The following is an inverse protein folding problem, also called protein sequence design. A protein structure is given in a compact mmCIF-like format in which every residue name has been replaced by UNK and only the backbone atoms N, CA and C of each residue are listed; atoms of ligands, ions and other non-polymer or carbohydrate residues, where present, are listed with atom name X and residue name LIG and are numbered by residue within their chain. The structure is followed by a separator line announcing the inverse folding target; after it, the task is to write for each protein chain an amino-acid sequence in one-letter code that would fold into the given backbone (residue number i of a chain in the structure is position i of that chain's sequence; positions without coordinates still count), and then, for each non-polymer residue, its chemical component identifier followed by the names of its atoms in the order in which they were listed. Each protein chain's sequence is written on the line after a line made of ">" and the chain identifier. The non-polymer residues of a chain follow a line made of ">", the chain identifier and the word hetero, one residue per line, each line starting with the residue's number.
data_IF_783535799863
#
_entry.id   IF_783535799863
#
_cell.length_a   1.000
_cell.length_b   1.000
_cell.length_c   1.000
_cell.angle_alpha   90.00
_cell.angle_beta   90.00
_cell.angle_gamma   90.00
#
_symmetry.space_group_name_H-M   'P 1'
#
loop_
_entity.id
_entity.type
_entity.pdbx_description
1 polymer ?
#
# COMPACT_ATOMS: atom_id res chain seq x y z
N UNK A 1 -14.08 -21.55 9.57
CA UNK A 1 -15.52 -22.15 8.63
C UNK A 1 -16.23 -21.63 7.28
N UNK A 2 -16.12 -22.04 6.22
CA UNK A 2 -16.98 -21.80 5.15
C UNK A 2 -16.36 -21.51 3.68
N UNK A 3 -15.50 -22.05 3.26
CA UNK A 3 -15.62 -21.73 1.63
C UNK A 3 -16.57 -22.66 1.12
N UNK A 4 -17.45 -22.18 0.40
CA UNK A 4 -18.51 -22.97 -0.66
C UNK A 4 -19.38 -21.70 -0.82
N UNK A 5 -19.05 -20.87 -2.08
CA UNK A 5 -20.11 -20.39 -2.47
C UNK A 5 -20.35 -20.67 -3.72
N UNK A 6 -21.66 -21.40 -3.78
CA UNK A 6 -22.15 -21.87 -5.71
C UNK A 6 -22.97 -21.04 -6.81
N UNK A 7 -22.13 -20.78 -7.76
CA UNK A 7 -22.75 -19.85 -8.98
C UNK A 7 -23.37 -19.95 -9.05
N UNK A 8 -25.13 -19.64 -9.24
CA UNK A 8 -26.09 -19.58 -10.46
C UNK A 8 -26.19 -19.06 -11.30
N UNK A 9 -26.08 -19.43 -12.10
CA UNK A 9 -26.11 -18.80 -13.72
C UNK A 9 -27.27 -19.01 -13.88
N UNK A 10 -27.82 -17.38 -14.43
CA UNK A 10 -29.52 -16.98 -14.98
C UNK A 10 -28.94 -16.75 -16.53
N UNK A 11 -29.43 -17.80 -17.43
CA UNK A 11 -29.64 -17.19 -18.69
C UNK A 11 -30.94 -16.52 -18.90
N UNK A 12 -30.69 -14.97 -19.83
CA UNK A 12 -31.66 -14.17 -20.41
C UNK A 12 -31.31 -14.19 -21.34
N UNK A 13 -32.09 -14.56 -22.46
CA UNK A 13 -32.02 -14.56 -24.04
C UNK A 13 -33.00 -13.31 -24.09
N UNK A 14 -32.27 -12.44 -24.89
CA UNK A 14 -33.01 -11.00 -25.43
C UNK A 14 -32.80 -10.68 -26.74
N UNK A 15 -33.75 -10.70 -27.62
CA UNK A 15 -33.55 -10.66 -29.30
C UNK A 15 -32.51 -9.34 -29.81
N UNK A 16 -32.28 -9.17 -30.78
CA UNK A 16 -31.42 -7.94 -31.32
C UNK A 16 -32.14 -6.86 -31.85
N UNK A 17 -31.34 -6.03 -31.62
CA UNK A 17 -31.59 -4.65 -32.32
C UNK A 17 -30.03 -4.45 -33.06
N UNK A 18 -29.74 -4.49 -34.57
CA UNK A 18 -28.36 -4.20 -35.16
C UNK A 18 -28.37 -2.62 -34.94
N UNK A 19 -27.51 -1.94 -33.89
CA UNK A 19 -27.13 -0.84 -33.85
C UNK A 19 -25.61 -0.83 -34.76
N UNK A 20 -25.66 0.59 -35.71
CA UNK A 20 -24.54 0.46 -36.59
C UNK A 20 -23.01 1.01 -35.91
N UNK A 21 -21.72 0.88 -36.00
CA UNK A 21 -20.92 1.17 -34.76
C UNK A 21 -20.46 2.49 -35.70
N UNK A 22 -21.02 3.75 -34.21
CA UNK A 22 -20.08 4.73 -34.69
C UNK A 22 -19.13 4.75 -34.13
N UNK A 23 -18.05 4.89 -35.26
CA UNK A 23 -16.61 5.26 -35.28
C UNK A 23 -16.61 6.44 -34.01
N UNK A 24 -16.52 6.43 -32.80
CA UNK A 24 -15.99 7.29 -31.95
C UNK A 24 -14.71 7.53 -32.19
N UNK A 25 -14.03 8.79 -32.22
CA UNK A 25 -12.56 8.72 -32.12
C UNK A 25 -11.99 8.53 -30.66
N UNK A 26 -11.50 7.41 -31.00
CA UNK A 26 -10.51 7.11 -29.30
C UNK A 26 -9.55 8.50 -29.22
N UNK A 27 -9.60 8.91 -27.81
CA UNK A 27 -8.76 10.37 -27.92
C UNK A 27 -7.69 9.75 -27.73
N UNK A 28 -6.54 10.21 -27.79
CA UNK A 28 -5.05 10.06 -27.42
C UNK A 28 -4.34 9.54 -25.94
N UNK A 29 -5.78 10.16 -24.86
CA UNK A 29 -5.84 9.78 -23.41
C UNK A 29 -6.16 8.41 -23.22
N UNK A 30 -7.43 8.18 -23.90
CA UNK A 30 -7.39 6.43 -23.62
C UNK A 30 -6.76 5.63 -24.12
N UNK A 31 -5.86 5.62 -24.87
CA UNK A 31 -5.04 5.00 -25.92
C UNK A 31 -4.36 4.47 -24.81
N UNK A 32 -3.34 6.04 -23.87
CA UNK A 32 -2.28 5.88 -23.02
C UNK A 32 -2.56 4.82 -21.47
N UNK A 33 -3.72 5.50 -21.73
CA UNK A 33 -4.65 4.73 -20.55
C UNK A 33 -4.58 3.21 -20.44
N UNK A 34 -5.34 2.97 -21.30
CA UNK A 34 -4.97 1.32 -21.66
C UNK A 34 -3.65 0.66 -22.09
N UNK A 35 -2.64 1.61 -22.16
CA UNK A 35 -0.79 0.70 -22.42
C UNK A 35 -0.62 1.10 -20.97
N UNK A 36 -0.74 1.86 -19.77
CA UNK A 36 -0.40 2.06 -18.89
C UNK A 36 -1.29 0.84 -18.02
N UNK A 37 -2.56 0.12 -18.01
CA UNK A 37 -3.07 -0.93 -17.43
C UNK A 37 -2.55 -2.07 -18.21
N UNK A 38 -1.92 -2.40 -19.31
CA UNK A 38 -1.56 -3.40 -19.76
C UNK A 38 -0.18 -3.84 -19.36
N UNK A 39 0.48 -2.82 -18.77
CA UNK A 39 1.93 -2.90 -18.36
C UNK A 39 2.04 -2.93 -17.30
N UNK A 40 0.59 -2.45 -16.13
CA UNK A 40 0.90 -2.88 -14.53
C UNK A 40 0.69 -4.32 -14.75
N UNK A 41 -0.57 -4.89 -15.39
CA UNK A 41 -1.06 -6.07 -15.77
C UNK A 41 -0.02 -7.46 -15.98
N UNK A 42 1.02 -6.72 -16.83
CA UNK A 42 2.04 -7.72 -17.90
C UNK A 42 3.23 -7.73 -16.41
N UNK A 43 3.44 -6.84 -15.78
CA UNK A 43 4.34 -6.64 -14.61
C UNK A 43 4.27 -7.74 -12.95
N UNK A 44 2.84 -7.52 -13.25
CA UNK A 44 2.38 -8.59 -12.47
C UNK A 44 1.84 -10.05 -12.65
N UNK A 45 1.96 -10.09 -13.74
CA UNK A 45 1.73 -11.57 -14.46
C UNK A 45 3.40 -11.84 -14.51
N UNK A 46 4.03 -11.31 -14.63
CA UNK A 46 5.49 -11.89 -14.70
C UNK A 46 6.20 -11.83 -13.08
N UNK A 47 5.44 -11.28 -12.44
CA UNK A 47 5.94 -11.49 -10.79
C UNK A 47 5.54 -12.58 -10.48
N UNK A 48 3.99 -12.88 -10.66
CA UNK A 48 3.44 -13.78 -10.02
C UNK A 48 3.78 -15.28 -11.02
N UNK A 49 4.30 -15.31 -11.90
CA UNK A 49 5.11 -16.43 -12.86
C UNK A 49 6.32 -16.92 -11.76
N UNK A 50 6.90 -16.06 -11.35
CA UNK A 50 8.32 -16.05 -10.66
C UNK A 50 7.88 -16.28 -9.48
N UNK A 51 7.35 -15.94 -8.61
CA UNK A 51 7.54 -15.69 -6.90
C UNK A 51 6.05 -16.40 -6.50
N UNK A 52 4.62 -16.41 -6.95
CA UNK A 52 3.53 -17.23 -6.45
C UNK A 52 3.83 -18.73 -6.49
N UNK A 53 3.20 -19.33 -5.67
CA UNK A 53 3.18 -20.71 -6.14
C UNK A 53 1.54 -20.83 -4.85
N UNK A 54 0.59 -21.97 -5.84
CA UNK A 54 -0.54 -22.42 -5.32
C UNK A 54 -0.63 -23.46 -4.98
N UNK A 55 -1.41 -23.82 -4.17
CA UNK A 55 -1.67 -25.29 -3.27
C UNK A 55 -3.44 -25.13 -4.22
N UNK A 56 -3.61 -25.61 -5.33
CA UNK A 56 -4.98 -26.03 -5.43
C UNK A 56 -5.54 -27.00 -4.78
N UNK A 57 -5.08 -27.71 -4.01
CA UNK A 57 -5.81 -28.70 -3.10
C UNK A 57 -7.09 -27.88 -2.09
N UNK A 58 -6.14 -26.33 -2.04
CA UNK A 58 -6.95 -26.06 -0.64
C UNK A 58 -6.92 -24.42 -1.26
N UNK A 59 -7.23 -24.17 -2.60
CA UNK A 59 -7.50 -22.88 -2.78
C UNK A 59 -6.87 -21.28 -2.07
N UNK A 60 -5.28 -21.70 -2.13
CA UNK A 60 -4.80 -20.99 -1.79
C UNK A 60 -2.88 -20.99 -2.06
N UNK A 61 -2.63 -19.14 -2.10
CA UNK A 61 -1.16 -19.38 -2.53
C UNK A 61 -0.63 -18.84 -2.11
N UNK A 62 1.08 -18.46 -1.97
CA UNK A 62 1.75 -17.77 -1.25
C UNK A 62 2.80 -17.16 -1.83
N UNK A 63 3.39 -15.90 -1.53
CA UNK A 63 4.71 -15.05 -2.34
C UNK A 63 5.99 -16.13 -1.56
N UNK A 64 6.47 -16.67 -1.85
CA UNK A 64 7.63 -17.53 -1.68
C UNK A 64 8.47 -17.30 -1.10
N UNK A 65 9.38 -17.23 0.43
CA UNK A 65 10.73 -16.35 0.89
C UNK A 65 10.69 -14.78 1.62
N UNK A 66 9.25 -14.95 1.74
CA UNK A 66 9.35 -13.29 2.64
C UNK A 66 8.00 -14.13 3.88
N UNK A 67 8.29 -13.15 4.72
CA UNK A 67 7.79 -13.08 6.29
C UNK A 67 6.53 -11.66 6.03
N UNK A 68 5.93 -11.77 7.51
CA UNK A 68 4.84 -11.74 7.81
C UNK A 68 4.34 -9.80 6.94
N UNK A 69 5.13 -8.86 7.20
CA UNK A 69 4.54 -7.55 6.74
C UNK A 69 5.21 -7.44 5.17
N UNK A 70 5.96 -8.02 5.02
CA UNK A 70 6.39 -8.10 3.80
C UNK A 70 5.21 -8.75 2.69
N UNK A 71 4.68 -10.04 3.23
CA UNK A 71 3.46 -10.46 2.84
C UNK A 71 2.16 -9.83 2.35
N UNK A 72 2.44 -8.77 3.57
CA UNK A 72 1.12 -7.82 3.73
C UNK A 72 1.05 -6.80 2.87
N UNK A 73 1.88 -5.95 2.59
CA UNK A 73 2.32 -5.25 1.70
C UNK A 73 1.95 -5.73 0.16
N UNK A 74 2.62 -7.06 -0.16
CA UNK A 74 2.34 -7.43 -1.28
C UNK A 74 0.94 -8.05 -1.59
N UNK A 75 0.55 -8.05 -0.46
CA UNK A 75 -1.38 -8.35 -0.60
C UNK A 75 -1.87 -7.08 -0.62
N UNK A 76 -1.56 -6.00 -0.39
CA UNK A 76 -1.84 -4.61 -0.58
C UNK A 76 -1.34 -4.34 -2.41
N UNK A 77 -0.09 -4.91 -2.65
CA UNK A 77 -0.36 -4.74 -4.26
C UNK A 77 -1.23 -5.16 -5.41
N UNK A 78 -2.09 -6.25 -4.69
CA UNK A 78 -3.27 -7.21 -5.46
C UNK A 78 -4.31 -6.63 -5.25
N UNK A 79 -4.70 -5.74 -3.72
CA UNK A 79 -5.66 -4.46 -3.49
C UNK A 79 -5.72 -3.54 -4.48
N UNK A 80 -4.23 -3.05 -4.77
CA UNK A 80 -3.75 -1.50 -5.78
C UNK A 80 -4.45 -2.48 -7.45
N UNK A 81 -3.82 -3.62 -7.69
CA UNK A 81 -4.14 -3.90 -8.95
C UNK A 81 -5.84 -4.17 -8.84
N UNK A 82 -6.65 -4.56 -8.06
CA UNK A 82 -8.24 -5.06 -8.16
C UNK A 82 -8.55 -3.13 -7.95
N UNK A 83 -8.30 -2.64 -7.23
CA UNK A 83 -8.44 -1.18 -6.98
C UNK A 83 -8.38 -0.82 -8.48
N UNK A 84 -7.78 -0.23 -8.95
CA UNK A 84 -7.20 0.12 -10.59
C UNK A 84 -8.47 -0.65 -11.74
N UNK A 85 -8.07 -1.82 -11.51
CA UNK A 85 -8.70 -2.37 -12.84
C UNK A 85 -10.06 -3.22 -12.60
N UNK A 86 -11.13 -3.35 -11.50
CA UNK A 86 -11.62 -4.12 -11.27
C UNK A 86 -11.76 -5.66 -11.90
N UNK A 87 -10.52 -5.98 -12.04
CA UNK A 87 -10.51 -7.42 -12.88
C UNK A 87 -11.00 -8.84 -12.05
N UNK A 88 -12.15 -9.68 -11.59
CA UNK A 88 -11.98 -10.62 -10.72
C UNK A 88 -11.27 -11.18 -10.53
N UNK A 89 -10.00 -11.90 -11.28
CA UNK A 89 -8.76 -12.46 -11.16
C UNK A 89 -8.44 -11.99 -9.79
N UNK A 90 -7.96 -10.49 -9.59
CA UNK A 90 -7.28 -9.97 -8.93
C UNK A 90 -8.23 -9.72 -7.14
N UNK A 91 -9.41 -10.19 -7.46
CA UNK A 91 -10.60 -10.48 -6.12
C UNK A 91 -10.28 -11.95 -5.35
N UNK A 92 -10.04 -12.62 -7.04
CA UNK A 92 -9.55 -14.00 -6.41
C UNK A 92 -8.20 -14.43 -6.01
N UNK A 93 -7.30 -13.64 -6.26
CA UNK A 93 -5.58 -13.52 -6.03
C UNK A 93 -5.53 -13.29 -4.60
N UNK A 94 -6.19 -12.41 -3.99
CA UNK A 94 -6.54 -11.74 -2.52
C UNK A 94 -7.00 -12.64 -1.93
N UNK A 95 -8.25 -13.43 -2.09
CA UNK A 95 -8.82 -14.40 -1.30
C UNK A 95 -7.56 -15.62 -1.12
N UNK A 96 -6.92 -16.09 -2.03
CA UNK A 96 -6.07 -17.17 -1.75
C UNK A 96 -4.75 -16.61 -1.32
N UNK A 97 -3.99 -15.62 -1.42
CA UNK A 97 -3.42 -14.56 -0.76
C UNK A 97 -3.31 -14.69 0.57
N UNK A 98 -4.41 -14.55 1.11
CA UNK A 98 -5.44 -13.66 2.43
C UNK A 98 -5.09 -15.82 3.06
N UNK A 99 -5.54 -16.70 2.47
CA UNK A 99 -5.65 -17.99 2.86
C UNK A 99 -4.34 -18.41 2.83
N UNK A 100 -3.68 -18.32 1.97
CA UNK A 100 -2.54 -18.95 2.49
C UNK A 100 -1.33 -17.82 3.81
N UNK A 101 -1.20 -16.68 3.64
CA UNK A 101 -1.10 -15.87 4.72
C UNK A 101 -1.65 -16.28 6.52
N UNK A 102 -3.20 -16.51 6.63
CA UNK A 102 -3.66 -17.45 7.29
C UNK A 102 -3.21 -18.38 7.93
N UNK A 103 -3.10 -19.66 6.63
CA UNK A 103 -2.38 -20.91 6.96
C UNK A 103 -0.75 -20.27 7.54
N UNK A 104 -0.19 -20.01 7.16
CA UNK A 104 1.54 -18.95 7.75
C UNK A 104 1.00 -18.77 8.99
N UNK A 105 0.59 -17.78 9.92
CA UNK A 105 0.38 -16.90 10.72
C UNK A 105 -0.82 -17.24 11.57
N UNK A 106 -1.74 -18.02 11.17
CA UNK A 106 -2.97 -17.86 11.85
C UNK A 106 -4.20 -16.59 11.61
N UNK A 107 -4.95 -16.97 12.27
CA UNK A 107 -6.03 -15.41 12.25
C UNK A 107 -6.09 -14.73 13.73
N UNK A 108 -4.81 -14.97 14.54
CA UNK A 108 -4.62 -14.30 15.75
C UNK A 108 -3.01 -14.22 16.04
N UNK A 109 -2.92 -12.28 15.46
CA UNK A 109 -0.95 -12.38 15.35
C UNK A 109 -0.98 -11.49 16.74
N UNK A 110 -1.21 -11.78 17.81
CA UNK A 110 -0.73 -11.55 19.25
C UNK A 110 0.44 -11.75 19.72
N UNK A 111 0.89 -12.65 19.00
CA UNK A 111 2.55 -13.31 19.28
C UNK A 111 3.23 -12.72 18.78
N UNK A 112 3.04 -11.98 17.13
CA UNK A 112 3.93 -11.38 16.90
C UNK A 112 4.20 -10.14 17.74
N UNK A 113 5.31 -9.79 17.48
CA UNK A 113 5.91 -8.83 18.72
C UNK A 113 5.76 -7.27 17.80
N UNK A 114 5.98 -7.36 16.55
CA UNK A 114 6.44 -6.06 15.83
C UNK A 114 4.74 -5.51 15.92
N UNK A 115 4.43 -4.18 15.99
CA UNK A 115 3.32 -3.86 16.37
C UNK A 115 2.83 -2.92 14.72
N UNK A 116 4.15 -2.78 13.74
CA UNK A 116 3.78 -2.12 12.55
C UNK A 116 3.71 -3.59 11.93
N UNK A 117 4.13 -4.63 11.93
CA UNK A 117 3.77 -5.93 10.77
C UNK A 117 2.38 -6.20 10.93
N UNK A 118 2.04 -6.10 12.03
CA UNK A 118 0.38 -6.50 12.08
C UNK A 118 -0.30 -5.24 11.46
N UNK A 119 0.30 -4.06 11.82
CA UNK A 119 -0.56 -2.79 11.11
C UNK A 119 -0.81 -2.98 9.58
N UNK A 120 0.03 -3.45 9.03
CA UNK A 120 0.32 -3.02 7.18
C UNK A 120 -0.78 -4.79 6.77
N UNK A 121 -0.71 -5.20 7.72
CA UNK A 121 -1.98 -6.48 7.22
C UNK A 121 -3.25 -5.85 7.31
N UNK A 122 -3.82 -5.32 8.67
CA UNK A 122 -4.81 -4.46 9.30
C UNK A 122 -4.96 -3.16 7.67
N UNK A 123 -4.16 -2.38 7.36
CA UNK A 123 -4.25 -1.69 6.35
C UNK A 123 -4.96 -2.51 4.90
N UNK A 124 -4.19 -3.72 4.77
CA UNK A 124 -4.44 -4.78 3.63
C UNK A 124 -5.90 -5.05 4.25
N UNK A 125 -6.20 -5.56 4.94
CA UNK A 125 -7.91 -6.09 5.10
C UNK A 125 -8.85 -5.20 5.21
N UNK A 126 -8.28 -3.36 5.29
CA UNK A 126 -9.64 -3.16 5.74
C UNK A 126 -9.91 -2.46 4.07
N UNK A 127 -8.69 -2.09 3.33
CA UNK A 127 -8.60 -2.00 1.89
C UNK A 127 -9.34 -2.93 1.15
N UNK A 128 -9.27 -3.79 1.70
CA UNK A 128 -9.94 -5.17 0.70
C UNK A 128 -11.03 -5.56 0.84
N UNK A 129 -12.06 -5.53 2.35
CA UNK A 129 -13.06 -4.87 2.56
C UNK A 129 -14.08 -4.44 2.02
N UNK A 130 -13.43 -2.73 1.76
CA UNK A 130 -13.85 -1.74 1.09
C UNK A 130 -14.31 -1.97 -0.24
N UNK A 131 -13.63 -3.04 -0.83
CA UNK A 131 -14.02 -2.95 -2.67
C UNK A 131 -14.68 -4.63 -2.67
N UNK A 132 -14.05 -5.27 -1.69
CA UNK A 132 -15.05 -6.89 -1.74
C UNK A 132 -16.27 -6.65 -1.49
N UNK A 133 -16.65 -6.37 -0.29
CA UNK A 133 -17.33 -6.09 1.13
C UNK A 133 -17.85 -7.49 2.04
N UNK A 134 -16.25 -8.53 1.78
CA UNK A 134 -16.07 -9.41 2.59
C UNK A 134 -15.86 -9.36 3.92
N UNK A 135 -17.07 -9.48 4.82
CA UNK A 135 -16.71 -9.04 6.15
C UNK A 135 -15.73 -9.77 7.00
N UNK A 136 -15.19 -10.93 6.73
CA UNK A 136 -14.16 -11.61 7.82
C UNK A 136 -12.76 -10.54 7.41
N UNK A 137 -12.62 -9.69 6.52
CA UNK A 137 -11.67 -8.66 6.42
C UNK A 137 -11.52 -7.55 6.88
N UNK A 138 -13.18 -6.98 7.32
CA UNK A 138 -13.18 -5.62 8.35
C UNK A 138 -13.22 -6.43 9.73
N UNK A 139 -13.78 -7.88 9.87
CA UNK A 139 -13.43 -8.08 11.77
C UNK A 139 -11.63 -8.59 12.04
N UNK A 140 -11.08 -9.13 10.75
CA UNK A 140 -9.62 -9.13 10.88
C UNK A 140 -9.58 -7.64 11.12
N UNK A 141 -9.49 -6.25 10.49
CA UNK A 141 -9.18 -5.18 10.74
C UNK A 141 -9.52 -4.61 12.10
N UNK A 142 -10.69 -4.57 12.37
CA UNK A 142 -11.27 -3.84 13.14
C UNK A 142 -10.31 -4.87 14.54
N UNK A 143 -10.40 -6.35 14.71
CA UNK A 143 -9.63 -6.83 16.05
C UNK A 143 -8.60 -6.18 16.48
N UNK A 144 -7.53 -6.62 15.09
CA UNK A 144 -6.11 -6.35 15.02
C UNK A 144 -5.24 -4.40 15.39
N UNK A 145 -6.19 -4.10 14.63
CA UNK A 145 -6.30 -2.59 14.96
C UNK A 145 -6.31 -2.21 16.26
N UNK A 146 -7.35 -2.86 17.11
CA UNK A 146 -7.48 -2.75 18.58
C UNK A 146 -6.37 -3.43 19.29
N UNK A 147 -6.14 -4.77 19.50
CA UNK A 147 -4.75 -5.52 19.50
C UNK A 147 -3.74 -4.40 19.78
N UNK A 148 -3.16 -3.63 18.44
CA UNK A 148 -2.04 -2.93 18.55
C UNK A 148 -2.18 -2.03 19.00
N UNK A 149 -3.21 -1.13 19.42
CA UNK A 149 -3.95 0.12 20.00
C UNK A 149 -3.46 -0.12 21.67
N UNK A 150 -4.45 -0.98 21.83
CA UNK A 150 -4.31 -1.73 23.40
C UNK A 150 -3.21 -1.38 24.15
N UNK A 151 -1.95 -2.34 23.17
CA UNK A 151 -1.05 -2.83 23.60
C UNK A 151 0.35 -2.08 23.83
N UNK A 152 0.27 -1.26 22.37
CA UNK A 152 1.29 -0.31 21.88
C UNK A 152 1.16 1.57 22.33
N UNK A 153 0.11 1.92 22.63
CA UNK A 153 -0.03 3.41 22.86
C UNK A 153 0.55 3.72 24.14
N UNK A 154 0.92 4.28 24.45
CA UNK A 154 1.34 5.09 25.85
C UNK A 154 1.85 6.57 25.91
N UNK A 155 1.35 7.03 27.09
CA UNK A 155 1.50 8.48 26.99
C UNK A 155 3.05 8.88 27.03
N UNK A 156 4.27 8.18 27.21
CA UNK A 156 5.43 8.07 27.00
C UNK A 156 6.05 9.06 25.89
N UNK A 157 6.70 10.15 26.00
CA UNK A 157 7.15 10.44 25.14
C UNK A 157 6.20 11.24 24.03
N UNK A 158 5.08 11.74 24.89
CA UNK A 158 3.75 12.72 24.44
C UNK A 158 2.29 11.96 23.92
N UNK A 159 2.57 10.32 24.09
CA UNK A 159 1.86 9.72 23.51
C UNK A 159 2.27 8.55 22.35
N UNK A 160 1.37 8.20 21.29
CA UNK A 160 2.40 7.31 20.40
C UNK A 160 2.38 5.87 20.48
N UNK A 161 2.83 4.95 19.76
CA UNK A 161 2.60 3.89 19.41
C UNK A 161 4.24 3.24 19.64
N UNK A 162 4.13 2.77 20.19
CA UNK A 162 5.54 1.49 20.76
C UNK A 162 5.73 0.69 19.23
N UNK A 163 6.99 0.26 19.04
CA UNK A 163 7.60 -0.29 17.31
C UNK A 163 7.07 -1.85 17.85
N UNK A 164 7.79 -2.05 19.10
CA UNK A 164 7.76 -3.49 19.44
C UNK A 164 7.04 -3.66 20.49
N UNK A 165 6.75 -4.51 21.38
CA UNK A 165 6.26 -5.39 22.78
C UNK A 165 7.50 -5.21 23.54
N UNK A 166 8.68 -5.61 22.94
CA UNK A 166 10.05 -5.64 24.09
C UNK A 166 10.58 -4.10 23.79
N UNK A 167 10.19 -3.22 23.09
CA UNK A 167 10.91 -1.75 22.81
C UNK A 167 10.39 -0.44 22.96
N UNK A 168 11.14 0.52 23.70
CA UNK A 168 10.62 1.33 24.31
C UNK A 168 10.68 2.71 23.25
N UNK A 169 11.23 2.54 22.22
CA UNK A 169 11.17 3.74 20.73
C UNK A 169 9.41 3.60 20.27
N UNK A 170 9.42 4.77 19.42
CA UNK A 170 8.27 4.77 18.62
C UNK A 170 8.78 5.45 16.84
N UNK A 171 8.23 5.13 16.37
CA UNK A 171 9.03 4.49 15.09
C UNK A 171 7.43 5.28 13.82
N UNK A 172 8.05 5.71 13.06
CA UNK A 172 6.99 6.41 11.96
C UNK A 172 6.41 4.81 11.36
N UNK A 173 7.24 4.24 11.27
CA UNK A 173 6.72 2.95 10.68
C UNK A 173 5.44 2.16 11.49
N UNK A 174 5.27 2.23 11.80
CA UNK A 174 4.05 2.16 13.31
C UNK A 174 2.91 3.12 12.87
N UNK A 175 3.35 4.35 13.14
CA UNK A 175 2.25 5.58 13.49
C UNK A 175 1.57 6.10 12.21
N UNK A 176 2.23 6.01 11.20
CA UNK A 176 2.04 6.31 9.80
C UNK A 176 0.85 5.26 9.48
N UNK A 177 0.75 3.87 8.93
CA UNK A 177 0.44 2.89 9.24
C UNK A 177 -0.66 3.04 10.25
N UNK A 178 -0.84 3.36 11.32
CA UNK A 178 -1.75 3.17 12.04
C UNK A 178 -3.01 4.32 11.85
N UNK A 179 -2.21 5.75 12.14
CA UNK A 179 -3.31 6.49 11.03
C UNK A 179 -4.14 6.37 10.52
N UNK A 180 -3.53 5.83 9.25
CA UNK A 180 -4.06 5.20 7.94
C UNK A 180 -5.35 4.25 8.30
N UNK A 181 -5.04 3.04 8.84
CA UNK A 181 -5.77 2.21 9.76
C UNK A 181 -7.03 2.97 10.11
N UNK A 182 -6.98 3.37 11.01
CA UNK A 182 -8.01 3.91 11.89
C UNK A 182 -8.93 5.16 10.77
N UNK A 183 -8.46 5.90 9.86
CA UNK A 183 -9.15 6.40 9.03
C UNK A 183 -9.92 5.41 8.33
N UNK A 184 -8.91 4.61 7.38
CA UNK A 184 -9.93 2.90 6.91
C UNK A 184 -11.32 2.52 7.72
N UNK A 185 -11.07 2.28 8.69
CA UNK A 185 -11.74 1.47 9.33
C UNK A 185 -12.85 2.63 10.61
N UNK A 186 -12.61 3.86 10.11
CA UNK A 186 -13.98 4.82 10.57
C UNK A 186 -14.70 5.13 9.30
N UNK A 187 -14.26 5.09 8.28
CA UNK A 187 -14.64 5.14 6.47
C UNK A 187 -15.81 4.07 6.01
N UNK A 188 -14.99 2.84 6.53
CA UNK A 188 -16.21 1.52 6.67
C UNK A 188 -16.80 1.62 7.51
N UNK A 189 -17.01 1.77 8.81
CA UNK A 189 -17.68 1.52 10.10
C UNK A 189 -18.77 2.95 10.59
N UNK A 190 -18.08 3.72 9.92
CA UNK A 190 -18.82 5.40 11.13
C UNK A 190 -18.67 5.35 12.52
N UNK A 191 -17.54 4.34 13.04
CA UNK A 191 -17.27 4.58 14.37
C UNK A 191 -16.34 5.83 14.73
N UNK A 192 -16.61 6.87 15.64
CA UNK A 192 -15.87 8.03 15.82
C UNK A 192 -14.60 7.21 16.46
N UNK A 193 -14.53 6.50 16.99
CA UNK A 193 -13.53 6.17 17.88
C UNK A 193 -12.25 6.05 17.28
N UNK A 194 -12.52 5.11 15.91
CA UNK A 194 -11.34 5.00 14.87
C UNK A 194 -10.63 6.24 14.30
N UNK A 195 -11.51 7.11 14.38
CA UNK A 195 -11.31 8.79 13.74
C UNK A 195 -10.27 9.28 14.70
N UNK A 196 -10.98 9.41 16.28
CA UNK A 196 -10.06 10.44 17.39
C UNK A 196 -9.05 9.77 17.60
N UNK A 197 -8.63 8.16 17.27
CA UNK A 197 -7.49 7.21 17.74
C UNK A 197 -6.61 8.01 16.42
N UNK A 198 -7.16 7.96 15.39
CA UNK A 198 -6.24 7.88 14.17
C UNK A 198 -5.44 9.52 13.72
N UNK A 199 -6.26 10.62 14.46
CA UNK A 199 -6.47 12.04 14.67
C UNK A 199 -4.96 12.17 15.92
N UNK A 200 -5.19 11.04 17.03
CA UNK A 200 -3.82 11.49 17.93
C UNK A 200 -2.86 10.64 17.63
N UNK A 201 -2.92 9.83 17.03
CA UNK A 201 -1.55 8.96 16.51
C UNK A 201 -0.77 10.24 15.19
N UNK A 202 -1.60 10.86 14.61
CA UNK A 202 -1.24 11.56 13.32
C UNK A 202 -0.77 12.43 14.09
N UNK A 203 -1.38 13.21 15.15
CA UNK A 203 -0.84 14.50 15.60
C UNK A 203 0.49 14.33 16.08
N UNK A 204 0.59 12.99 16.93
CA UNK A 204 1.70 12.68 17.79
C UNK A 204 2.92 12.72 16.98
N UNK A 205 2.87 11.96 15.88
CA UNK A 205 3.64 11.96 14.72
C UNK A 205 4.10 13.13 13.95
N UNK A 206 3.11 13.91 13.85
CA UNK A 206 3.41 15.62 13.06
C UNK A 206 4.35 16.05 14.71
N UNK A 207 4.01 16.09 15.44
CA UNK A 207 4.48 16.79 16.39
C UNK A 207 5.89 16.25 17.14
N UNK A 208 6.17 15.62 16.64
CA UNK A 208 7.57 14.38 17.34
C UNK A 208 8.27 14.16 16.09
N UNK A 209 8.02 13.35 15.23
CA UNK A 209 8.66 12.93 14.05
C UNK A 209 8.93 13.99 12.83
N UNK A 210 8.22 14.90 12.27
CA UNK A 210 8.28 15.58 11.70
C UNK A 210 9.09 17.02 11.83
N UNK A 211 9.97 17.32 10.89
CA UNK A 211 11.26 18.33 10.79
C UNK A 211 10.30 19.51 10.42
N UNK A 212 9.16 19.57 10.40
CA UNK A 212 8.39 21.06 9.43
C UNK A 212 9.02 21.46 8.44
N UNK A 213 10.13 20.69 7.41
CA UNK A 213 10.01 20.52 6.19
C UNK A 213 9.32 19.59 5.29
N UNK A 214 8.77 19.05 5.69
CA UNK A 214 8.57 17.54 5.01
C UNK A 214 8.63 16.55 5.25
N UNK A 215 10.07 16.98 5.96
CA UNK A 215 10.77 15.34 5.97
C UNK A 215 9.92 14.73 7.67
N UNK A 216 10.19 13.46 7.19
CA UNK A 216 9.58 12.26 8.30
C UNK A 216 10.93 11.54 8.83
N UNK A 217 10.68 11.73 10.52
CA UNK A 217 12.29 11.30 10.99
C UNK A 217 12.06 9.50 11.34
N UNK A 218 12.81 8.76 11.46
CA UNK A 218 12.36 7.37 11.33
C UNK A 218 11.42 7.22 13.00
N UNK A 219 12.22 7.31 14.08
CA UNK A 219 11.81 7.15 15.32
C UNK A 219 12.52 8.25 16.22
N UNK A 220 12.02 7.44 17.70
CA UNK A 220 12.32 8.75 18.68
C UNK A 220 12.52 7.44 20.40
N UNK A 221 13.49 7.34 20.46
CA UNK A 221 14.08 6.61 21.29
C UNK A 221 13.64 6.92 22.99
N UNK A 222 13.39 6.29 23.76
CA UNK A 222 12.92 6.51 25.11
C UNK A 222 13.68 7.63 25.55
N UNK A 223 15.22 7.96 25.37
CA UNK A 223 15.71 9.25 26.02
C UNK A 223 15.34 10.33 25.24
N UNK A 224 14.32 10.31 24.42
CA UNK A 224 14.21 11.94 23.70
C UNK A 224 14.54 11.91 22.38
N UNK A 225 15.61 10.89 21.96
CA UNK A 225 16.71 11.26 20.55
C UNK A 225 16.07 10.76 19.44
N UNK A 226 16.27 12.15 18.71
CA UNK A 226 15.70 11.62 16.98
C UNK A 226 16.59 11.39 16.35
N UNK A 227 16.28 9.82 15.46
CA UNK A 227 17.01 9.57 14.52
C UNK A 227 15.84 9.95 13.06
N UNK A 228 16.60 11.23 12.49
CA UNK A 228 16.42 11.95 11.81
C UNK A 228 16.40 11.43 9.87
N UNK A 229 16.38 10.20 9.92
CA UNK A 229 16.77 9.30 9.19
C UNK A 229 15.44 9.53 8.11
N UNK A 230 15.16 9.24 6.72
CA UNK A 230 14.32 9.41 6.23
C UNK A 230 14.10 8.49 5.21
N UNK A 231 12.78 7.76 5.43
CA UNK A 231 12.79 6.49 4.14
C UNK A 231 11.65 7.12 3.57
N UNK A 232 11.50 6.23 2.27
CA UNK A 232 10.22 6.38 1.28
C UNK A 232 8.72 6.03 1.77
N UNK A 233 8.54 4.48 2.70
CA UNK A 233 8.14 4.25 3.04
C UNK A 233 6.87 5.46 4.68
N UNK A 234 7.73 5.69 4.95
CA UNK A 234 7.69 6.56 5.74
C UNK A 234 6.99 7.98 5.97
N UNK A 235 7.61 8.22 4.24
CA UNK A 235 6.66 9.64 3.80
C UNK A 235 5.57 9.56 3.00
N UNK A 236 5.83 7.87 2.47
CA UNK A 236 4.59 7.47 1.91
C UNK A 236 3.08 7.27 2.59
N UNK A 237 3.42 6.61 4.07
CA UNK A 237 2.53 6.34 5.19
C UNK A 237 2.10 8.09 6.06
N UNK A 238 2.68 8.82 6.01
CA UNK A 238 2.47 10.16 6.63
C UNK A 238 1.90 11.15 5.36
N UNK A 239 1.96 11.28 4.07
CA UNK A 239 1.23 11.49 2.96
C UNK A 239 0.03 10.65 3.26
N UNK A 240 -0.46 9.38 2.87
CA UNK A 240 -1.53 8.69 3.10
C UNK A 240 -2.48 9.11 4.17
N UNK A 241 -2.06 9.02 5.56
CA UNK A 241 -2.84 9.22 6.76
C UNK A 241 -2.96 11.18 6.35
N UNK A 242 -2.40 11.89 6.28
CA UNK A 242 -2.55 13.19 6.05
C UNK A 242 -3.72 13.42 4.99
N UNK A 243 -3.80 12.80 4.10
CA UNK A 243 -4.60 12.78 2.76
C UNK A 243 -6.13 12.28 3.36
N UNK A 244 -5.93 11.45 3.71
CA UNK A 244 -6.93 10.35 4.73
C UNK A 244 -7.70 11.56 5.45
N UNK A 245 -6.90 12.11 6.14
CA UNK A 245 -7.51 12.92 7.55
C UNK A 245 -8.13 14.26 6.85
N UNK A 246 -7.89 14.58 5.83
CA UNK A 246 -8.27 15.74 5.40
C UNK A 246 -9.56 15.16 4.15
N UNK A 247 -9.82 13.93 3.33
CA UNK A 247 -11.05 13.43 3.17
C UNK A 247 -11.96 13.31 4.15
N UNK A 248 -11.50 12.98 5.49
CA UNK A 248 -12.55 12.93 6.19
C UNK A 248 -12.67 13.74 6.90
N UNK A 249 -12.49 14.75 7.46
CA UNK A 249 -12.48 16.24 8.10
C UNK A 249 -13.02 17.22 7.32
N UNK A 250 -12.51 17.20 6.02
CA UNK A 250 -12.25 18.62 5.65
C UNK A 250 -11.53 19.37 5.64
N UNK A 251 -10.19 19.04 6.94
CA UNK A 251 -9.55 20.29 7.24
C UNK A 251 -8.15 20.31 6.36
N UNK A 252 -7.88 21.35 5.70
CA UNK A 252 -7.30 21.85 4.86
C UNK A 252 -5.76 21.86 5.30
N UNK A 253 -5.62 21.86 6.66
CA UNK A 253 -4.46 21.53 7.27
C UNK A 253 -3.41 20.46 7.14
N UNK A 254 -4.51 19.36 6.86
CA UNK A 254 -4.14 18.04 6.81
C UNK A 254 -3.42 17.67 5.42
N UNK A 255 -4.11 18.60 4.32
CA UNK A 255 -3.62 18.32 2.62
C UNK A 255 -2.33 19.25 2.98
N UNK A 256 -2.36 20.01 3.87
CA UNK A 256 -1.26 21.29 3.27
C UNK A 256 0.21 20.33 3.97
N UNK A 257 0.13 19.43 5.01
CA UNK A 257 0.79 18.44 5.36
C UNK A 257 1.55 17.49 4.45
N UNK A 258 0.04 16.61 3.90
CA UNK A 258 0.77 15.80 2.68
C UNK A 258 1.46 16.71 1.69
N UNK A 259 1.12 17.58 1.08
CA UNK A 259 1.91 18.34 -0.06
C UNK A 259 2.99 18.63 0.21
N UNK A 260 3.36 19.46 1.39
CA UNK A 260 4.41 19.51 2.20
C UNK A 260 5.66 18.16 2.00
N UNK A 261 4.92 17.17 2.27
CA UNK A 261 5.57 15.77 2.81
C UNK A 261 5.59 15.31 1.35
N UNK A 262 5.07 15.96 0.05
CA UNK A 262 5.15 15.11 -0.90
C UNK A 262 6.14 15.93 -1.83
N UNK A 263 6.35 17.22 -1.09
CA UNK A 263 7.26 18.28 -1.82
C UNK A 263 8.65 17.87 -1.62
N UNK A 264 9.06 17.63 0.15
CA UNK A 264 9.95 17.39 0.38
C UNK A 264 10.47 16.11 -0.09
N UNK A 265 9.75 14.91 -0.73
CA UNK A 265 9.66 13.59 -1.25
C UNK A 265 10.29 13.82 -2.81
N UNK A 266 9.69 14.50 -3.62
CA UNK A 266 9.87 14.90 -4.96
C UNK A 266 11.47 15.72 -4.90
N UNK A 267 11.67 16.50 -4.28
CA UNK A 267 12.97 17.22 -3.94
C UNK A 267 13.87 17.24 -3.88
N UNK A 268 13.82 16.35 -2.47
CA UNK A 268 15.10 16.02 -1.69
C UNK A 268 14.83 14.32 -1.76
N UNK A 269 14.32 13.13 -2.30
CA UNK A 269 14.32 12.15 -2.09
C UNK A 269 14.59 11.63 -3.48
N UNK A 270 15.23 12.12 -4.43
CA UNK A 270 15.62 11.22 -5.84
C UNK A 270 16.94 11.59 -5.79
N UNK A 271 17.51 10.82 -7.15
CA UNK A 271 18.81 10.98 -7.79
C UNK A 271 17.93 10.53 -9.15
N UNK A 272 18.91 11.61 -9.98
CA UNK A 272 18.84 11.97 -11.90
C UNK A 272 17.08 11.89 -11.97
N UNK A 273 15.94 12.11 -11.10
CA UNK A 273 14.64 11.96 -11.40
C UNK A 273 13.80 11.24 -10.75
N UNK A 274 14.63 10.34 -10.42
CA UNK A 274 14.16 8.68 -9.76
C UNK A 274 14.01 8.46 -8.90
N UNK A 275 12.61 8.32 -7.60
CA UNK A 275 12.97 8.09 -6.52
C UNK A 275 14.18 7.27 -5.26
N UNK A 276 15.08 7.73 -4.85
CA UNK A 276 16.06 7.26 -4.26
C UNK A 276 15.57 5.83 -4.03
N UNK A 277 16.54 4.99 -4.04
CA UNK A 277 16.97 3.39 -3.77
C UNK A 277 17.46 3.49 -1.84
N UNK A 278 17.16 3.64 -1.11
CA UNK A 278 17.30 2.63 -0.01
C UNK A 278 18.41 1.63 0.09
N UNK A 279 18.75 1.46 0.98
CA UNK A 279 20.17 0.06 0.38
C UNK A 279 19.43 -1.28 -0.07
N UNK A 280 19.83 -1.70 -0.84
CA UNK A 280 19.73 -3.45 -1.65
C UNK A 280 19.73 -4.64 -0.58
N UNK A 281 20.14 -4.29 0.44
CA UNK A 281 20.09 -5.08 1.97
C UNK A 281 18.82 -5.34 2.95
N UNK A 282 18.41 -6.21 2.99
CA UNK A 282 17.15 -6.21 4.30
C UNK A 282 16.06 -6.54 3.82
N UNK A 283 15.03 -5.58 4.34
CA UNK A 283 13.58 -5.15 3.74
C UNK A 283 13.55 -4.03 3.17
N UNK A 284 14.81 -3.14 2.87
CA UNK A 284 14.69 -1.94 2.78
C UNK A 284 14.07 -2.09 1.35
N UNK A 285 14.09 -3.40 0.01
CA UNK A 285 14.13 -2.47 -1.90
C UNK A 285 12.59 -2.57 -1.77
N UNK A 286 11.95 -2.79 -0.98
CA UNK A 286 10.37 -2.48 -1.53
C UNK A 286 9.72 -1.39 -0.59
N UNK A 287 10.55 -0.70 0.00
CA UNK A 287 9.93 0.57 0.80
C UNK A 287 9.14 1.76 -0.29
N UNK A 288 9.87 2.16 -1.45
CA UNK A 288 9.34 2.69 -2.53
C UNK A 288 7.87 2.50 -3.45
N UNK A 289 8.01 1.18 -2.85
CA UNK A 289 6.19 0.56 -3.52
C UNK A 289 5.13 1.69 -2.25
N UNK A 290 5.33 1.40 -0.90
CA UNK A 290 4.23 2.03 -0.37
C UNK A 290 4.30 3.54 -0.39
N UNK A 291 5.56 4.30 -0.68
CA UNK A 291 5.26 5.79 -0.98
C UNK A 291 4.56 5.59 -2.46
N UNK A 292 4.80 4.98 -3.48
CA UNK A 292 4.17 5.14 -4.77
C UNK A 292 2.68 5.24 -4.57
N UNK A 293 1.88 3.95 -3.83
CA UNK A 293 0.47 3.73 -3.23
C UNK A 293 -0.07 5.19 -2.78
N UNK A 294 0.64 5.57 -1.84
CA UNK A 294 -0.20 7.02 -1.05
C UNK A 294 0.13 8.26 -1.53
N UNK A 295 0.89 8.33 -2.51
CA UNK A 295 1.22 9.34 -3.20
C UNK A 295 0.57 9.60 -4.78
N UNK A 296 0.03 8.42 -5.13
CA UNK A 296 -0.48 7.85 -5.99
C UNK A 296 -2.03 8.24 -6.28
N UNK A 297 -2.71 8.01 -4.47
CA UNK A 297 -3.48 8.44 -4.21
C UNK A 297 -3.75 9.62 -3.73
N UNK A 298 -2.91 10.61 -3.27
CA UNK A 298 -3.20 12.00 -2.87
C UNK A 298 -3.05 12.42 -4.91
N UNK A 299 -2.59 12.50 -5.60
CA UNK A 299 -2.77 12.44 -6.94
C UNK A 299 -4.40 12.43 -7.57
N UNK A 300 -3.91 11.03 -7.50
CA UNK A 300 -5.43 10.73 -7.83
C UNK A 300 -7.02 11.00 -7.75
N UNK A 301 -7.06 10.78 -6.06
CA UNK A 301 -8.07 10.88 -4.82
C UNK A 301 -7.65 12.63 -4.56
N UNK A 302 -6.87 12.71 -4.02
CA UNK A 302 -6.31 14.40 -3.54
C UNK A 302 -5.90 16.09 -3.89
N UNK A 303 -6.29 14.54 -5.71
CA UNK A 303 -5.73 16.14 -6.80
C UNK A 303 -5.16 16.94 -7.23
N UNK A 304 -3.71 16.30 -6.39
CA UNK A 304 -2.39 17.04 -6.45
C UNK A 304 -1.06 16.58 -8.02
N UNK A 305 -2.51 17.03 -9.06
CA UNK A 305 -1.42 17.07 -10.04
C UNK A 305 -0.27 16.79 -10.52
N UNK A 306 0.25 18.11 -9.60
CA UNK A 306 1.93 18.43 -10.06
C UNK A 306 2.55 17.20 -9.46
N UNK A 307 2.31 16.19 -9.27
CA UNK A 307 3.31 15.34 -9.21
C UNK A 307 3.48 14.36 -9.96
N UNK A 308 2.17 13.94 -10.89
CA UNK A 308 1.84 13.40 -11.81
C UNK A 308 3.01 12.67 -12.60
N UNK A 309 3.37 14.17 -13.32
CA UNK A 309 4.78 13.35 -14.20
C UNK A 309 5.81 12.48 -14.04
N UNK A 310 6.02 13.28 -12.75
CA UNK A 310 7.16 12.70 -11.82
C UNK A 310 6.78 11.09 -11.34
N UNK A 311 5.90 11.20 -11.00
CA UNK A 311 5.49 9.64 -10.45
C UNK A 311 5.52 8.74 -12.18
N UNK A 312 4.58 9.11 -13.20
CA UNK A 312 4.69 8.56 -14.41
C UNK A 312 5.99 8.41 -15.20
N UNK A 313 7.38 9.59 -14.82
CA UNK A 313 8.70 9.08 -15.42
C UNK A 313 9.09 8.34 -14.50
N UNK A 314 9.12 7.69 -13.19
CA UNK A 314 9.59 6.67 -12.38
C UNK A 314 9.07 5.59 -12.94
N UNK A 315 7.74 5.43 -12.90
CA UNK A 315 6.49 4.04 -13.67
C UNK A 315 7.46 3.18 -14.78
N UNK A 316 7.85 4.41 -15.77
CA UNK A 316 8.58 4.23 -17.38
C UNK A 316 9.50 4.11 -16.96
N UNK A 317 10.24 4.64 -16.51
CA UNK A 317 12.06 4.18 -15.91
C UNK A 317 11.73 3.26 -15.38
N UNK A 318 10.82 2.79 -14.50
CA UNK A 318 11.30 1.77 -14.13
C UNK A 318 10.95 0.37 -14.57
N UNK A 319 9.94 0.44 -15.61
CA UNK A 319 9.52 -0.01 -16.70
C UNK A 319 10.16 -0.69 -17.98
N UNK A 320 11.38 0.32 -18.08
CA UNK A 320 12.48 0.29 -19.22
C UNK A 320 13.60 -0.76 -19.10
N UNK A 321 13.38 -0.55 -17.39
CA UNK A 321 14.49 -1.37 -16.50
C UNK A 321 14.62 -2.51 -16.40
N UNK A 322 12.92 -3.23 -16.61
CA UNK A 322 13.30 -4.71 -16.49
C UNK A 322 13.92 -5.39 -17.21
N UNK A 323 14.74 -6.63 -16.49
CA UNK A 323 15.03 -7.67 -17.15
C UNK A 323 14.34 -8.09 -17.71
N UNK A 324 15.43 -9.51 -18.72
CA UNK A 324 15.10 -10.54 -19.77
C UNK A 324 13.50 -11.25 -19.15
N UNK A 325 12.94 -11.60 -17.92
CA UNK A 325 12.13 -12.04 -17.48
C UNK A 325 10.92 -10.90 -16.97
N UNK A 326 10.85 -9.51 -17.33
CA UNK A 326 10.05 -8.78 -16.87
C UNK A 326 10.23 -8.65 -15.45
N UNK A 327 11.25 -8.79 -14.69
CA UNK A 327 11.19 -8.22 -12.71
C UNK A 327 12.13 -6.91 -13.43
N UNK A 328 10.98 -6.12 -12.23
CA UNK A 328 12.00 -4.23 -11.76
C UNK A 328 12.73 -4.92 -10.52
N UNK A 329 13.85 -4.09 -10.26
CA UNK A 329 14.35 -4.34 -8.91
C UNK A 329 14.17 -3.10 -8.47
N UNK A 330 14.59 -2.82 -7.17
CA UNK A 330 14.38 -1.40 -6.52
C UNK A 330 15.35 -0.55 -7.08
N UNK A 331 16.39 -0.79 -7.77
CA UNK A 331 16.87 0.88 -8.38
C UNK A 331 16.39 1.06 -9.77
N UNK A 332 15.34 1.53 -10.11
CA UNK A 332 14.62 1.63 -11.05
C UNK A 332 15.57 2.35 -11.85
N UNK A 333 16.41 3.39 -11.90
CA UNK A 333 17.37 3.78 -12.56
C UNK A 333 18.31 2.82 -13.87
N UNK A 334 18.40 1.79 -13.21
CA UNK A 334 19.68 0.32 -13.63
C UNK A 334 18.83 -0.15 -14.41
N UNK A 335 19.63 -1.17 -15.41
CA UNK A 335 19.24 -2.20 -15.92
C UNK A 335 18.55 -3.42 -14.60
N UNK A 336 18.19 -3.55 -14.54
CA UNK A 336 17.60 -5.32 -13.40
C UNK A 336 18.43 -6.33 -14.29
N UNK A 337 19.22 -7.20 -13.57
CA UNK A 337 19.90 -8.03 -13.73
C UNK A 337 19.46 -9.29 -14.01
N UNK A 338 19.53 -10.00 -14.50
CA UNK A 338 19.21 -11.69 -14.74
C UNK A 338 19.36 -12.48 -13.43
N UNK A 339 19.77 -11.98 -12.21
CA UNK A 339 20.10 -12.75 -11.26
C UNK A 339 18.77 -13.00 -10.34
N UNK A 340 18.75 -14.10 -9.10
CA UNK A 340 17.77 -13.67 -7.89
C UNK A 340 17.65 -12.45 -7.56
N UNK A 341 16.33 -12.09 -7.66
CA UNK A 341 15.77 -11.20 -6.60
C UNK A 341 14.94 -11.89 -5.41
N UNK A 342 14.56 -11.01 -4.45
CA UNK A 342 13.65 -10.83 -3.48
C UNK A 342 12.65 -10.20 -3.91
N UNK A 343 11.16 -11.03 -3.76
CA UNK A 343 9.71 -10.83 -4.50
C UNK A 343 9.25 -9.22 -3.79
N UNK A 344 9.79 -8.83 -2.44
CA UNK A 344 9.51 -8.02 -1.78
C UNK A 344 9.81 -6.40 -2.84
N UNK A 345 11.46 -6.14 -3.05
CA UNK A 345 11.98 -5.45 -3.82
C UNK A 345 11.93 -5.53 -5.55
N UNK A 346 11.15 -6.27 -5.70
CA UNK A 346 10.58 -6.51 -6.95
C UNK A 346 8.97 -6.17 -7.14
N UNK A 347 8.10 -5.88 -6.07
CA UNK A 347 7.19 -5.64 -6.02
C UNK A 347 6.31 -3.97 -6.01
N UNK A 348 7.47 -3.18 -5.71
CA UNK A 348 7.51 -1.61 -5.61
C UNK A 348 7.37 -1.14 -7.15
N UNK A 349 7.79 -1.63 -7.94
CA UNK A 349 7.88 -1.19 -9.10
C UNK A 349 6.08 -1.54 -9.92
N UNK A 350 5.79 -2.48 -9.23
CA UNK A 350 4.31 -3.24 -9.87
C UNK A 350 3.42 -2.07 -9.29
N UNK A 351 3.89 -1.70 -7.59
CA UNK A 351 2.80 -0.61 -6.76
C UNK A 351 3.05 0.69 -7.83
N UNK A 352 3.98 1.19 -7.92
CA UNK A 352 4.50 2.49 -8.73
C UNK A 352 3.54 2.10 -10.11
N UNK A 353 3.52 0.99 -11.17
CA UNK A 353 2.93 0.90 -12.48
C UNK A 353 0.80 1.13 -11.93
N UNK A 354 0.90 0.51 -11.17
CA UNK A 354 -0.44 0.44 -10.65
C UNK A 354 -1.13 2.05 -10.03
N UNK A 355 -0.21 2.49 -9.43
CA UNK A 355 -0.56 4.17 -8.63
C UNK A 355 -0.07 5.26 -9.91
N UNK A 356 -0.05 5.08 -11.00
CA UNK A 356 0.16 6.14 -12.28
C UNK A 356 -1.21 5.95 -12.83
N UNK A 357 -1.78 4.71 -12.79
CA UNK A 357 -3.33 4.83 -13.72
C UNK A 357 -4.54 5.84 -13.05
N UNK A 358 -4.62 6.45 -14.21
CA UNK A 358 -5.78 7.42 -13.68
C UNK A 358 -7.32 6.51 -13.76
N UNK A 359 -7.76 6.72 -13.35
CA UNK A 359 -9.57 6.37 -13.32
C UNK A 359 -10.21 7.37 -13.99
#
# INVERSE_FOLDING_TARGET
>A
ILCAAAATVIAVSGTGMTAMPVFGKETEGGQEADMRVEQAEKAMQNFLDRFYVVDEDNDRGEIVGEFFWTRAEMFEVVVDAYEKTGEEKYKDLMAQMYCGFVKSYGEEWSDNDFNDDIMWMTIGCARAYELTGETFYKEQAEHHFKLVFDRAWNDDLGGGLLWKTDQTCKNACINGPAAIAGCLLYRITKEEDYLEKAKQIYQWQLDTLCQGNGAVSDNIESDGKINTWCSTYNQGTFIGASQLLWELTGEQKYLDEAILAADYTMHEMFHDGVINTEAEGNDLPGFKGILARWLGKLVNEGGQEQYREWMELNAETAWKNQNAKGLMWTLWGEKTQDTFYMPWGCSAAIAQLFAVIHK
#
